data_IF_617777880572
#
_entry.id   IF_617777880572
#
_cell.length_a   1.000
_cell.length_b   1.000
_cell.length_c   1.000
_cell.angle_alpha   90.00
_cell.angle_beta   90.00
_cell.angle_gamma   90.00
#
_symmetry.space_group_name_H-M   'P 1'
#
loop_
_entity.id
_entity.type
_entity.pdbx_description
1 polymer ?
#
# COMPACT_ATOMS: atom_id res chain seq x y z
N UNK A 1 14.84 5.45 28.35
CA UNK A 1 14.11 5.54 27.70
C UNK A 1 13.22 3.82 26.91
N UNK A 2 13.90 3.36 26.37
CA UNK A 2 14.00 1.92 25.95
C UNK A 2 13.63 0.95 26.75
N UNK A 3 14.44 0.91 28.11
CA UNK A 3 14.20 -0.13 28.93
C UNK A 3 12.47 -0.09 29.85
N UNK A 4 12.23 1.36 29.92
CA UNK A 4 10.88 1.46 30.18
C UNK A 4 10.18 0.99 29.24
N UNK A 5 10.22 1.37 28.16
CA UNK A 5 9.13 0.94 26.71
C UNK A 5 9.27 -0.82 27.06
N UNK A 6 10.23 -1.61 26.82
CA UNK A 6 9.94 -3.02 26.80
C UNK A 6 9.04 -3.40 28.15
N UNK A 7 9.00 -2.64 29.13
CA UNK A 7 8.93 -3.36 30.47
C UNK A 7 7.49 -3.01 30.50
N UNK A 8 7.05 -1.65 29.53
CA UNK A 8 5.22 -1.78 29.56
C UNK A 8 4.82 -2.56 28.18
N UNK A 9 5.87 -3.46 27.45
CA UNK A 9 5.27 -4.05 26.42
C UNK A 9 4.79 -5.45 27.13
N UNK A 10 5.98 -5.67 27.98
CA UNK A 10 5.68 -6.64 28.86
C UNK A 10 4.75 -6.60 29.59
N UNK A 11 4.21 -5.58 30.23
CA UNK A 11 3.44 -6.02 31.45
C UNK A 11 2.02 -5.84 30.24
N UNK A 12 1.88 -5.07 29.46
CA UNK A 12 0.36 -5.13 28.42
C UNK A 12 0.14 -6.82 27.57
N UNK A 13 1.35 -7.53 27.37
CA UNK A 13 1.22 -8.70 26.71
C UNK A 13 0.72 -9.84 27.79
N UNK A 14 1.07 -9.62 28.83
CA UNK A 14 0.80 -10.57 29.94
C UNK A 14 -0.85 -10.34 30.65
N UNK A 15 -0.99 -8.90 30.46
CA UNK A 15 -2.65 -8.61 30.80
C UNK A 15 -3.79 -8.67 29.87
N UNK A 16 -3.27 -8.72 28.41
CA UNK A 16 -4.18 -9.08 27.44
C UNK A 16 -4.49 -10.74 26.87
N UNK A 17 -5.59 -10.59 26.84
CA UNK A 17 -5.98 -12.46 26.28
C UNK A 17 -5.36 -12.88 24.61
N UNK A 18 -5.59 -12.20 24.00
CA UNK A 18 -5.30 -12.16 22.38
C UNK A 18 -4.74 -10.75 22.03
N UNK A 19 -3.45 -10.85 21.26
CA UNK A 19 -2.90 -9.84 20.27
C UNK A 19 -2.76 -10.42 18.97
N UNK A 20 -3.77 -9.17 18.10
CA UNK A 20 -3.73 -9.27 16.71
C UNK A 20 -2.54 -8.63 16.03
N UNK A 21 -1.63 -10.01 15.53
CA UNK A 21 -0.88 -9.12 14.02
C UNK A 21 -1.42 -9.04 12.57
N UNK A 22 -1.09 -8.04 12.06
CA UNK A 22 -1.52 -7.60 10.45
C UNK A 22 -0.52 -8.12 9.41
N UNK A 23 0.40 -8.24 9.91
CA UNK A 23 2.29 -8.52 9.32
C UNK A 23 2.72 -9.74 9.96
N UNK A 24 2.99 -10.58 8.67
CA UNK A 24 3.60 -11.79 9.49
C UNK A 24 4.87 -11.35 9.88
N UNK A 25 6.02 -10.37 9.70
CA UNK A 25 7.63 -10.29 10.28
C UNK A 25 7.10 -9.77 11.95
N UNK A 26 6.11 -8.83 11.65
CA UNK A 26 5.83 -8.62 13.28
C UNK A 26 5.24 -9.62 14.29
N UNK A 27 4.28 -10.78 13.92
CA UNK A 27 4.03 -11.63 14.13
C UNK A 27 4.90 -12.65 14.58
N UNK A 28 5.86 -13.24 13.67
CA UNK A 28 6.56 -14.14 14.03
C UNK A 28 7.99 -13.36 14.97
N UNK A 29 8.37 -12.43 15.06
CA UNK A 29 9.01 -11.59 15.69
C UNK A 29 8.73 -11.20 16.93
N UNK A 30 7.18 -10.89 17.23
CA UNK A 30 6.75 -11.29 18.46
C UNK A 30 6.98 -12.95 19.22
N UNK A 31 6.78 -13.84 18.55
CA UNK A 31 6.75 -15.48 18.98
C UNK A 31 7.94 -15.17 19.28
N UNK A 32 9.13 -15.12 18.58
CA UNK A 32 10.70 -15.01 19.06
C UNK A 32 10.99 -14.64 20.20
N UNK A 33 10.20 -13.15 20.61
CA UNK A 33 10.68 -12.33 21.52
C UNK A 33 10.01 -12.71 23.17
N UNK A 34 8.63 -13.25 22.96
CA UNK A 34 7.64 -13.74 24.04
C UNK A 34 7.27 -15.38 23.98
N UNK A 35 8.03 -15.59 23.83
CA UNK A 35 8.34 -17.29 23.94
C UNK A 35 6.64 -18.26 24.83
N UNK A 36 6.83 -17.52 25.98
CA UNK A 36 6.32 -17.97 27.15
C UNK A 36 4.54 -17.82 26.72
N UNK A 37 4.20 -16.88 25.70
CA UNK A 37 2.90 -16.32 25.49
C UNK A 37 2.34 -16.37 24.24
N UNK A 38 2.93 -17.37 23.65
CA UNK A 38 2.88 -17.46 22.10
C UNK A 38 1.20 -17.98 21.75
N UNK A 39 0.78 -18.38 22.96
CA UNK A 39 -0.50 -18.85 22.33
C UNK A 39 -1.99 -17.55 22.42
N UNK A 40 -0.99 -16.30 22.69
CA UNK A 40 -1.98 -15.49 22.75
C UNK A 40 -1.88 -14.60 21.27
N UNK A 41 -1.31 -15.05 20.74
CA UNK A 41 -0.85 -14.43 19.75
C UNK A 41 -1.17 -14.43 18.48
N UNK A 42 -2.24 -14.04 17.20
CA UNK A 42 -2.78 -14.61 16.39
C UNK A 42 -2.52 -13.16 15.38
N UNK A 43 -2.08 -14.05 14.11
CA UNK A 43 -2.58 -13.97 13.04
C UNK A 43 -3.32 -13.74 11.99
N UNK A 44 -4.07 -12.01 11.62
CA UNK A 44 -5.39 -11.82 11.08
C UNK A 44 -4.84 -10.70 9.82
N UNK A 45 -5.05 -11.20 8.86
CA UNK A 45 -4.46 -10.31 7.40
C UNK A 45 -5.78 -9.61 7.77
N UNK A 46 -5.71 -8.55 7.36
CA UNK A 46 -6.29 -7.06 6.84
C UNK A 46 -7.28 -7.42 5.48
N UNK A 47 -8.32 -7.71 5.95
CA UNK A 47 -9.43 -7.47 5.15
C UNK A 47 -10.17 -6.35 4.26
N UNK A 48 -10.81 -6.10 3.50
CA UNK A 48 -11.68 -5.08 2.33
C UNK A 48 -12.81 -5.78 2.14
N UNK A 49 -13.70 -4.67 2.30
CA UNK A 49 -15.39 -4.82 1.27
C UNK A 49 -14.85 -5.03 -0.19
N UNK A 50 -14.41 -5.82 -0.72
CA UNK A 50 -14.37 -6.03 -2.09
C UNK A 50 -15.96 -6.06 -2.59
N UNK A 51 -16.91 -6.09 -2.32
CA UNK A 51 -18.47 -5.26 -3.43
C UNK A 51 -18.27 -3.62 -2.81
N UNK A 52 -17.94 -3.04 -2.18
CA UNK A 52 -17.58 -1.73 -2.11
C UNK A 52 -16.57 -1.14 -3.10
N UNK A 53 -15.19 -1.87 -3.23
CA UNK A 53 -13.79 -1.43 -4.01
C UNK A 53 -13.83 -2.89 -5.44
N UNK A 54 -14.92 -2.19 -5.73
CA UNK A 54 -15.09 -3.21 -7.36
C UNK A 54 -15.75 -2.05 -8.07
N UNK A 55 -14.34 -2.89 -9.66
CA UNK A 55 -14.79 -1.70 -10.68
C UNK A 55 -15.72 -2.48 -11.62
N UNK A 56 -17.11 -1.62 -11.19
CA UNK A 56 -18.68 -2.12 -11.39
C UNK A 56 -18.91 -2.03 -13.53
N UNK A 57 -18.29 -1.06 -13.79
CA UNK A 57 -18.50 -0.93 -14.87
C UNK A 57 -17.31 -1.53 -16.18
N UNK A 58 -16.39 -2.91 -15.65
CA UNK A 58 -15.59 -3.29 -15.79
C UNK A 58 -14.69 -2.49 -17.02
N UNK A 59 -14.67 -1.18 -16.31
CA UNK A 59 -13.41 -0.22 -17.68
C UNK A 59 -12.31 -0.65 -17.67
N UNK A 60 -11.91 -0.37 -18.88
CA UNK A 60 -10.53 -0.88 -19.00
C UNK A 60 -9.65 0.11 -18.26
N UNK A 61 -8.61 -0.09 -17.46
CA UNK A 61 -7.87 0.70 -17.03
C UNK A 61 -6.42 0.92 -17.79
N UNK A 62 -6.41 0.38 -18.91
CA UNK A 62 -4.83 0.28 -19.31
C UNK A 62 -5.06 1.67 -19.52
N UNK A 63 -5.47 2.28 -20.31
CA UNK A 63 -5.73 3.29 -21.39
C UNK A 63 -5.81 4.75 -20.34
N UNK A 64 -5.23 4.57 -18.83
CA UNK A 64 -5.18 6.08 -18.06
C UNK A 64 -3.89 6.02 -18.16
N UNK A 65 -3.25 7.54 -17.58
CA UNK A 65 -2.11 7.61 -17.01
C UNK A 65 -1.65 8.55 -16.32
N UNK A 66 -3.02 8.40 -15.18
CA UNK A 66 -2.46 8.71 -13.79
C UNK A 66 -1.73 8.02 -12.93
N UNK A 67 -1.08 7.93 -12.27
CA UNK A 67 -0.51 7.25 -10.92
C UNK A 67 -0.74 7.76 -10.34
N UNK A 68 -1.52 6.80 -8.97
CA UNK A 68 -2.27 7.42 -7.74
C UNK A 68 -1.40 6.60 -6.80
N UNK A 69 -1.14 7.81 -5.50
CA UNK A 69 -0.57 7.61 -4.25
C UNK A 69 -1.36 7.70 -3.39
N UNK A 70 -1.77 7.38 -2.18
CA UNK A 70 -2.58 7.41 -1.27
C UNK A 70 -1.71 6.88 0.19
N UNK A 71 -1.45 8.38 1.19
CA UNK A 71 -1.07 7.71 2.69
C UNK A 71 -0.72 9.12 3.22
N UNK A 72 -0.99 8.90 4.27
CA UNK A 72 -0.59 10.04 5.43
C UNK A 72 0.74 9.33 6.53
N UNK A 73 0.60 8.39 6.65
CA UNK A 73 1.43 7.78 7.43
C UNK A 73 3.05 7.56 7.82
N UNK A 74 3.84 7.89 8.43
CA UNK A 74 5.35 7.77 8.91
C UNK A 74 6.14 7.13 8.14
N UNK A 75 5.42 5.60 8.19
CA UNK A 75 6.64 4.58 6.64
C UNK A 75 6.28 4.97 5.21
N UNK A 76 5.43 6.26 5.24
CA UNK A 76 5.97 6.76 3.68
C UNK A 76 6.75 6.96 3.03
N UNK A 77 7.70 7.03 2.27
CA UNK A 77 8.32 8.10 1.67
C UNK A 77 8.06 8.81 0.52
N UNK A 78 7.60 9.98 1.21
CA UNK A 78 6.88 11.14 0.75
C UNK A 78 8.26 12.02 -0.50
N UNK A 79 9.23 11.84 0.04
CA UNK A 79 10.67 12.60 -0.86
C UNK A 79 10.68 11.47 -2.00
N UNK A 80 10.63 10.42 -2.12
CA UNK A 80 10.93 9.81 -3.25
C UNK A 80 9.67 9.33 -3.61
N UNK A 81 8.27 9.76 -3.31
CA UNK A 81 7.54 10.39 -4.13
C UNK A 81 7.64 11.59 -5.08
N UNK A 82 7.70 12.60 -4.47
CA UNK A 82 8.26 13.97 -4.66
C UNK A 82 9.06 13.98 -6.13
N UNK A 83 10.65 13.33 -5.75
CA UNK A 83 11.02 12.89 -7.23
C UNK A 83 11.64 12.25 -7.97
N UNK A 84 10.02 11.08 -7.56
CA UNK A 84 9.27 10.67 -9.07
C UNK A 84 8.30 11.49 -9.71
N UNK A 85 7.54 11.78 -9.01
CA UNK A 85 6.75 13.27 -10.04
C UNK A 85 7.62 14.56 -10.65
N UNK A 86 8.78 14.68 -10.20
CA UNK A 86 9.75 15.39 -11.09
C UNK A 86 10.33 14.88 -11.86
N UNK A 87 10.77 13.25 -11.75
CA UNK A 87 11.59 12.87 -13.21
C UNK A 87 10.02 12.04 -13.62
N UNK A 88 9.23 11.97 -13.85
CA UNK A 88 8.32 11.53 -14.63
C UNK A 88 7.13 12.28 -14.87
N UNK A 89 7.45 13.45 -15.97
CA UNK A 89 6.82 14.60 -16.30
C UNK A 89 5.99 14.27 -16.98
N UNK A 90 5.67 13.12 -17.83
CA UNK A 90 4.80 12.74 -19.02
C UNK A 90 4.09 11.95 -18.27
N UNK A 91 3.89 11.32 -16.96
CA UNK A 91 2.49 10.87 -16.62
C UNK A 91 1.95 12.08 -15.19
N UNK A 92 0.81 12.25 -15.18
CA UNK A 92 0.29 12.73 -14.22
C UNK A 92 -0.10 12.18 -12.72
N UNK A 93 0.21 12.64 -11.69
CA UNK A 93 0.45 12.28 -9.99
C UNK A 93 -0.82 12.62 -9.62
N UNK A 94 -2.00 11.96 -9.29
CA UNK A 94 -3.21 11.60 -7.71
C UNK A 94 -2.45 11.68 -6.84
N UNK A 95 -2.38 12.73 -5.83
CA UNK A 95 -1.57 12.28 -4.49
C UNK A 95 -2.93 12.79 -3.36
N UNK A 96 -3.46 11.55 -2.94
CA UNK A 96 -4.29 12.09 -1.96
C UNK A 96 -3.65 11.88 -0.55
N UNK A 97 -3.72 12.99 0.43
CA UNK A 97 -2.64 12.53 1.39
C UNK A 97 -2.92 14.16 1.97
N UNK A 98 -3.41 14.63 3.24
CA UNK A 98 -3.31 15.80 4.46
C UNK A 98 -1.75 16.58 4.74
N UNK A 99 -0.79 14.92 4.19
CA UNK A 99 0.85 15.87 5.00
C UNK A 99 1.61 16.83 4.69
N UNK A 100 2.18 17.68 5.25
CA UNK A 100 2.27 18.97 5.66
C UNK A 100 3.18 19.53 4.33
N UNK A 101 3.87 18.09 3.59
CA UNK A 101 5.06 18.42 2.42
C UNK A 101 4.56 18.33 1.50
N UNK A 102 3.05 18.24 1.35
CA UNK A 102 2.45 18.59 0.27
C UNK A 102 1.95 20.15 -0.28
N UNK A 103 1.98 20.70 0.88
CA UNK A 103 1.50 21.75 0.95
C UNK A 103 1.94 23.18 0.16
N UNK A 104 2.68 23.37 -0.05
CA UNK A 104 3.56 23.93 -1.32
C UNK A 104 4.24 23.01 -2.49
N UNK A 105 3.86 21.95 -2.52
CA UNK A 105 4.14 21.48 -3.68
C UNK A 105 3.63 21.74 -4.81
N UNK A 106 4.05 22.60 -5.89
CA UNK A 106 3.57 23.21 -7.32
C UNK A 106 4.18 22.42 -8.45
N UNK A 107 4.13 21.00 -9.07
CA UNK A 107 4.43 20.50 -10.16
C UNK A 107 2.53 20.48 -10.87
N UNK A 108 3.30 20.75 -12.22
CA UNK A 108 2.48 20.64 -13.09
C UNK A 108 1.80 19.36 -13.51
N UNK A 109 2.27 18.70 -13.21
CA UNK A 109 1.50 17.41 -13.39
C UNK A 109 0.81 16.79 -12.05
N UNK A 110 0.74 17.46 -11.28
CA UNK A 110 0.69 16.45 -9.99
C UNK A 110 -0.73 17.44 -9.38
N UNK A 111 -1.55 16.39 -8.64
CA UNK A 111 -2.83 17.16 -8.37
C UNK A 111 -3.23 16.62 -7.08
N UNK A 112 -3.10 17.43 -6.03
CA UNK A 112 -3.23 16.87 -4.38
C UNK A 112 -4.63 16.83 -4.39
N UNK A 113 -5.32 16.18 -3.45
CA UNK A 113 -6.65 15.73 -3.21
C UNK A 113 -6.00 15.57 -1.21
N UNK A 114 -6.40 16.66 -0.37
CA UNK A 114 -6.68 16.34 1.06
C UNK A 114 -7.36 15.37 1.48
N UNK A 115 -6.77 14.71 2.32
CA UNK A 115 -7.66 13.29 2.69
C UNK A 115 -6.67 12.58 3.51
N UNK A 116 -7.46 12.13 4.74
CA UNK A 116 -6.99 11.43 5.68
C UNK A 116 -8.00 10.76 6.06
N UNK A 117 -7.44 9.60 6.34
CA UNK A 117 -8.64 8.13 6.56
C UNK A 117 -9.39 9.01 7.99
N UNK A 118 -10.45 8.90 8.21
CA UNK A 118 -11.78 9.30 9.16
C UNK A 118 -12.06 11.00 8.99
N UNK A 119 -11.26 11.71 8.30
CA UNK A 119 -11.68 12.73 8.55
C UNK A 119 -12.30 13.97 7.93
N UNK A 120 -13.19 12.44 6.97
CA UNK A 120 -14.33 13.27 6.14
C UNK A 120 -14.16 14.21 4.97
N UNK A 121 -12.66 14.94 4.91
CA UNK A 121 -12.20 15.64 3.64
C UNK A 121 -12.56 14.61 1.94
N UNK A 122 -12.23 13.40 2.09
CA UNK A 122 -12.86 12.81 1.07
C UNK A 122 -13.70 11.27 1.39
N UNK A 123 -14.39 11.22 0.59
CA UNK A 123 -15.32 10.06 0.56
C UNK A 123 -14.92 8.94 0.34
N UNK A 124 -14.97 8.01 0.39
CA UNK A 124 -14.59 6.57 0.21
C UNK A 124 -14.81 6.49 -1.68
N UNK A 125 -15.99 6.81 -2.15
CA UNK A 125 -16.45 7.20 -3.36
C UNK A 125 -15.95 7.70 -3.88
N UNK A 126 -15.33 9.17 -3.61
CA UNK A 126 -14.64 9.82 -4.29
C UNK A 126 -13.14 9.12 -4.64
N UNK A 127 -12.27 8.90 -3.48
CA UNK A 127 -11.25 8.01 -3.40
C UNK A 127 -11.49 6.25 -4.37
N UNK A 128 -12.26 6.18 -4.72
CA UNK A 128 -12.48 4.93 -5.13
C UNK A 128 -12.47 5.36 -7.09
N UNK A 129 -13.15 6.57 -6.95
CA UNK A 129 -13.26 7.45 -8.47
C UNK A 129 -12.27 7.98 -8.78
N UNK A 130 -10.76 8.12 -7.81
CA UNK A 130 -9.64 8.75 -8.15
C UNK A 130 -8.94 7.50 -8.37
N UNK A 131 -9.36 6.30 -8.01
CA UNK A 131 -8.36 4.75 -8.51
C UNK A 131 -8.76 4.40 -9.39
N UNK A 132 -10.13 4.63 -9.89
CA UNK A 132 -10.46 4.13 -11.26
C UNK A 132 -10.08 5.28 -12.37
N UNK A 133 -9.23 5.96 -12.35
CA UNK A 133 -9.04 7.27 -12.89
C UNK A 133 -7.27 6.98 -13.78
N UNK A 134 -6.89 6.14 -12.70
CA UNK A 134 -5.71 5.71 -12.40
C UNK A 134 -5.43 4.16 -13.14
N UNK A 135 -3.98 4.28 -13.58
CA UNK A 135 -3.27 3.25 -14.46
C UNK A 135 -2.22 2.09 -13.33
N UNK A 136 -1.64 2.91 -12.46
CA UNK A 136 -1.08 2.48 -11.90
C UNK A 136 -0.99 2.87 -10.09
N UNK A 137 -1.09 2.16 -9.14
CA UNK A 137 -1.07 2.64 -7.39
C UNK A 137 0.69 2.40 -7.02
N UNK A 138 0.89 3.37 -6.43
CA UNK A 138 2.44 3.50 -6.23
C UNK A 138 2.93 3.91 -4.61
N UNK A 139 3.18 2.80 -3.96
CA UNK A 139 3.13 3.08 -2.76
C UNK A 139 4.99 2.72 -2.01
N UNK A 140 5.35 4.12 -2.29
CA UNK A 140 6.98 3.73 -1.71
C UNK A 140 7.06 4.10 -0.22
N UNK A 141 7.46 3.36 0.34
CA UNK A 141 7.89 3.07 1.79
C UNK A 141 9.37 3.03 2.26
N UNK A 142 9.37 3.92 3.36
CA UNK A 142 10.96 3.67 4.26
C UNK A 142 10.69 1.93 4.29
N UNK A 143 12.00 1.64 5.02
CA UNK A 143 12.37 0.64 6.01
C UNK A 143 11.66 0.22 7.10
N UNK A 144 10.67 -0.65 7.15
CA UNK A 144 10.11 -0.83 8.69
C UNK A 144 9.68 -1.96 8.85
N UNK A 145 9.80 -2.73 9.75
CA UNK A 145 8.93 -4.12 10.30
C UNK A 145 7.65 -4.10 10.48
N UNK A 146 7.06 -2.52 10.52
CA UNK A 146 5.84 -2.55 10.70
C UNK A 146 5.32 -2.85 8.96
N UNK A 147 3.93 -3.19 9.13
CA UNK A 147 3.18 -3.65 7.42
C UNK A 147 2.68 -1.77 7.41
N UNK A 148 2.83 -1.87 6.22
CA UNK A 148 2.52 -0.31 5.79
C UNK A 148 2.01 -0.58 4.33
N UNK A 149 0.67 0.61 4.08
CA UNK A 149 0.15 0.42 2.67
C UNK A 149 -0.97 -0.71 2.51
N UNK A 150 -1.17 -1.54 3.61
CA UNK A 150 -1.83 -2.55 3.25
C UNK A 150 -3.53 -2.08 2.38
N UNK A 151 -4.29 -1.64 3.13
CA UNK A 151 -5.53 -1.11 3.09
C UNK A 151 -5.11 -0.40 1.76
N UNK A 152 -4.52 0.05 0.71
CA UNK A 152 -4.19 1.06 -0.32
C UNK A 152 -4.12 -0.03 -1.20
N UNK A 153 -3.27 -1.09 -0.82
CA UNK A 153 -2.87 -1.95 -1.64
C UNK A 153 -3.95 -2.93 -2.03
N UNK A 154 -4.76 -2.85 -1.40
CA UNK A 154 -5.75 -4.46 -1.19
C UNK A 154 -7.12 -3.54 -2.30
N UNK A 155 -7.25 -2.29 -1.93
CA UNK A 155 -8.34 -1.52 -2.41
C UNK A 155 -7.92 -1.38 -3.69
N UNK A 156 -6.58 -1.03 -4.14
CA UNK A 156 -6.06 -0.88 -5.88
C UNK A 156 -6.25 -2.24 -6.64
N UNK A 157 -6.10 -2.74 -5.38
CA UNK A 157 -5.96 -4.76 -6.18
C UNK A 157 -7.65 -5.00 -6.47
N UNK A 158 -8.61 -4.88 -5.40
CA UNK A 158 -9.66 -5.36 -5.84
C UNK A 158 -10.52 -4.32 -7.26
N UNK A 159 -10.26 -3.27 -7.16
CA UNK A 159 -10.57 -2.50 -8.51
C UNK A 159 -9.62 -3.01 -9.68
N UNK A 160 -8.94 -3.70 -9.94
CA UNK A 160 -8.08 -4.24 -11.05
C UNK A 160 -6.79 -3.31 -11.06
N UNK A 161 -6.26 -2.18 -10.51
CA UNK A 161 -5.36 -1.23 -10.76
C UNK A 161 -3.83 -2.37 -9.91
N UNK A 162 -3.20 -2.45 -10.55
CA UNK A 162 -1.79 -3.04 -10.44
C UNK A 162 -0.97 -2.13 -9.49
N UNK A 163 -0.36 -2.45 -7.99
CA UNK A 163 0.57 -2.00 -7.27
C UNK A 163 1.66 -2.30 -7.66
N UNK A 164 2.51 -0.71 -7.42
CA UNK A 164 3.90 -0.79 -7.22
C UNK A 164 4.09 -0.24 -5.76
N UNK A 165 5.21 -1.23 -5.08
CA UNK A 165 5.63 -1.08 -3.62
C UNK A 165 6.97 -1.22 -3.29
N UNK A 166 7.36 -0.69 -2.46
CA UNK A 166 8.35 -0.87 -1.72
C UNK A 166 8.72 -2.25 -0.87
N UNK A 167 9.76 -3.02 -1.06
CA UNK A 167 9.86 -4.47 -0.64
C UNK A 167 10.10 -4.28 0.75
N UNK A 168 9.69 -3.94 1.72
CA UNK A 168 10.28 -3.75 3.53
C UNK A 168 9.93 -5.07 4.01
N UNK A 169 11.28 -5.06 4.91
CA UNK A 169 11.00 -6.18 5.83
C UNK A 169 9.48 -6.24 6.31
N UNK A 170 8.83 -5.74 6.82
CA UNK A 170 7.57 -5.96 7.26
C UNK A 170 6.44 -5.91 6.11
N UNK A 171 6.28 -6.18 4.86
CA UNK A 171 5.60 -6.69 4.16
C UNK A 171 4.90 -7.60 4.61
N UNK A 172 3.65 -7.67 4.52
CA UNK A 172 2.52 -8.59 4.81
C UNK A 172 2.24 -9.94 5.04
N UNK A 173 2.45 -10.27 3.90
CA UNK A 173 2.66 -11.77 3.44
C UNK A 173 3.17 -11.96 2.26
N UNK A 174 4.69 -12.31 2.12
CA UNK A 174 5.34 -12.48 1.10
C UNK A 174 5.18 -14.14 0.51
N UNK A 175 4.70 -14.64 0.65
CA UNK A 175 3.87 -16.12 0.31
C UNK A 175 3.29 -15.88 -0.79
N UNK A 176 2.03 -14.91 -0.86
CA UNK A 176 1.17 -14.86 -1.54
C UNK A 176 1.27 -13.41 -2.69
N UNK A 177 2.12 -12.61 -2.62
CA UNK A 177 2.33 -11.85 -3.69
C UNK A 177 3.59 -11.78 -4.07
N UNK A 178 3.52 -12.10 -5.42
CA UNK A 178 4.48 -12.53 -6.32
C UNK A 178 5.03 -11.78 -7.63
N UNK A 179 6.29 -11.00 -7.02
CA UNK A 179 6.88 -9.90 -8.55
C UNK A 179 6.40 -10.11 -9.64
N UNK A 180 5.82 -9.15 -10.35
CA UNK A 180 5.70 -9.50 -12.11
C UNK A 180 4.41 -10.60 -12.29
N UNK A 181 3.94 -11.01 -11.00
CA UNK A 181 2.57 -11.82 -10.98
C UNK A 181 1.43 -10.83 -10.53
N UNK A 182 1.71 -10.70 -9.94
CA UNK A 182 0.38 -9.89 -9.32
C UNK A 182 0.84 -8.23 -8.90
N UNK A 183 1.76 -8.30 -8.21
CA UNK A 183 2.10 -6.84 -7.55
C UNK A 183 3.22 -6.66 -8.33
N UNK A 184 4.16 -5.38 -8.66
CA UNK A 184 5.70 -4.97 -8.71
C UNK A 184 5.64 -4.85 -7.58
N UNK A 185 7.16 -5.34 -7.07
CA UNK A 185 8.14 -4.77 -5.69
C UNK A 185 8.99 -4.19 -6.30
N UNK A 186 9.42 -3.16 -5.69
CA UNK A 186 10.61 -2.42 -5.94
C UNK A 186 11.37 -3.01 -4.81
N UNK A 187 12.67 -3.36 -4.90
CA UNK A 187 13.54 -3.66 -3.48
C UNK A 187 14.91 -2.63 -3.48
N UNK A 188 14.68 -1.19 -3.61
CA UNK A 188 15.73 -0.80 -3.19
C UNK A 188 15.13 1.02 -3.52
N UNK A 189 15.39 1.77 -2.77
CA UNK A 189 15.09 2.87 -2.05
C UNK A 189 16.12 3.86 -2.77
N UNK A 190 15.98 3.21 -4.59
CA UNK A 190 16.63 4.27 -5.15
C UNK A 190 15.43 4.83 -6.62
N UNK A 191 15.36 6.32 -6.74
CA UNK A 191 14.36 6.63 -7.38
C UNK A 191 14.39 6.63 -9.01
N UNK A 192 15.78 5.25 -9.60
CA UNK A 192 15.91 5.40 -10.79
C UNK A 192 15.17 3.94 -10.90
N UNK A 193 15.41 3.21 -10.18
CA UNK A 193 14.33 1.79 -10.10
C UNK A 193 13.73 2.19 -10.36
N UNK A 194 12.49 2.52 -9.55
CA UNK A 194 11.54 3.36 -9.78
C UNK A 194 11.28 3.76 -10.59
N UNK A 195 11.97 4.72 -11.33
CA UNK A 195 11.74 5.59 -12.63
C UNK A 195 11.60 4.54 -13.91
N UNK A 196 12.45 3.61 -13.91
CA UNK A 196 12.66 2.46 -14.65
C UNK A 196 11.34 1.59 -14.55
N UNK A 197 11.74 1.31 -13.72
CA UNK A 197 9.74 0.02 -13.53
C UNK A 197 8.64 0.81 -13.79
N UNK A 198 8.24 1.77 -13.50
CA UNK A 198 7.01 2.66 -13.79
C UNK A 198 6.96 3.31 -15.38
N UNK A 199 8.28 3.46 -16.19
CA UNK A 199 8.23 3.30 -17.55
C UNK A 199 8.28 2.33 -18.28
N UNK A 200 8.61 0.97 -17.72
CA UNK A 200 8.24 -0.57 -18.33
C UNK A 200 7.16 -0.79 -17.91
N UNK A 201 6.57 -0.57 -16.89
CA UNK A 201 5.13 -0.89 -16.84
C UNK A 201 4.04 -0.23 -17.45
N UNK A 202 4.52 1.08 -17.78
CA UNK A 202 3.59 2.24 -18.83
C UNK A 202 3.96 1.65 -20.33
N UNK A 203 4.72 0.90 -20.93
CA UNK A 203 4.91 0.87 -22.05
C UNK A 203 4.88 -0.51 -22.34
N UNK A 204 3.72 -1.41 -20.70
CA UNK A 204 3.34 -2.91 -21.41
C UNK A 204 1.90 -3.48 -21.11
N UNK A 205 1.36 -3.26 -21.82
CA UNK A 205 -0.56 -3.09 -21.58
C UNK A 205 -0.72 -4.59 -21.27
N UNK A 206 -0.21 -5.83 -22.20
CA UNK A 206 -0.62 -7.02 -21.47
C UNK A 206 -0.19 -7.60 -20.41
N UNK A 207 1.37 -7.00 -19.81
CA UNK A 207 1.81 -7.38 -18.41
C UNK A 207 0.51 -6.29 -17.61
N UNK A 208 0.23 -4.99 -17.97
CA UNK A 208 -0.47 -4.68 -16.35
C UNK A 208 -1.86 -5.19 -16.54
N UNK A 209 -2.56 -5.83 -17.83
CA UNK A 209 -4.04 -6.45 -17.85
C UNK A 209 -3.66 -7.93 -17.27
N UNK A 210 -2.28 -8.71 -17.04
CA UNK A 210 -1.83 -9.95 -16.61
C UNK A 210 -2.08 -9.68 -15.08
N UNK A 211 -1.44 -8.78 -15.27
CA UNK A 211 -1.18 -8.53 -13.14
C UNK A 211 -2.52 -7.56 -12.57
N UNK A 212 -2.92 -6.97 -13.45
CA UNK A 212 -4.33 -6.51 -12.86
C UNK A 212 -5.45 -7.99 -12.26
N UNK A 213 -5.50 -8.50 -13.47
CA UNK A 213 -6.28 -9.66 -13.38
C UNK A 213 -5.83 -10.25 -12.10
N UNK A 214 -4.51 -10.72 -11.86
CA UNK A 214 -3.98 -12.05 -11.05
C UNK A 214 -4.44 -11.20 -9.50
N UNK A 215 -3.68 -9.61 -9.07
CA UNK A 215 -4.14 -8.47 -8.08
C UNK A 215 -5.53 -8.54 -7.75
N UNK A 216 -6.63 -8.71 -8.48
CA UNK A 216 -7.74 -9.05 -8.23
C UNK A 216 -8.21 -10.29 -7.73
N UNK A 217 -7.33 -11.59 -8.49
CA UNK A 217 -8.11 -12.66 -7.75
C UNK A 217 -7.04 -12.67 -6.55
N UNK A 218 -5.88 -12.44 -6.37
CA UNK A 218 -5.14 -12.58 -5.06
C UNK A 218 -6.08 -11.95 -3.86
N UNK A 219 -6.72 -10.38 -4.43
CA UNK A 219 -7.34 -10.11 -3.07
C UNK A 219 -8.81 -10.74 -2.85
N UNK A 220 -9.52 -11.28 -3.82
CA UNK A 220 -10.87 -11.86 -3.84
C UNK A 220 -10.85 -13.35 -2.82
N UNK A 221 -9.46 -14.05 -3.33
CA UNK A 221 -9.43 -15.40 -2.56
C UNK A 221 -9.06 -15.01 -1.10
N UNK A 222 -7.97 -14.48 -0.98
CA UNK A 222 -7.71 -14.10 0.70
C UNK A 222 -7.75 -12.61 1.40
N UNK A 223 -8.63 -11.97 1.29
CA UNK A 223 -8.20 -10.63 1.97
C UNK A 223 -9.98 -9.92 1.83
N UNK A 224 -10.95 -10.97 1.32
CA UNK A 224 -12.51 -10.20 1.36
C UNK A 224 -12.85 -10.34 2.25
N UNK A 225 -13.52 -9.64 3.26
CA UNK A 225 -14.56 -9.23 4.53
C UNK A 225 -15.77 -10.13 3.97
N UNK A 226 -15.79 -10.87 5.06
CA UNK A 226 -17.30 -11.93 4.84
C UNK A 226 -18.07 -11.39 5.91
#
# INVERSE_FOLDING_TARGET
LKFLHLFFIKLLVLSVNNIIFLGNAEFEKAKNIHKKQIEKFNFLPFCIDTEFWKNKNNKDLTKNENIIFVGNDGNRDFELLIKLAESLKQFNFIIVSSNEVFKNLDLPNVKIHNGSWGSGEISDADLRNLYLESRLSIIPLKESLQPSGQSVALQSMSLGIPVMITETKGFWQKDIFLDEENIFFVNDFDYKNWVNKINKVFNDDLQIKKISKNAKSTVLENYKLE
#
